data_IF_644581445474
#
_entry.id   IF_644581445474
#
_cell.length_a   1.000
_cell.length_b   1.000
_cell.length_c   1.000
_cell.angle_alpha   90.00
_cell.angle_beta   90.00
_cell.angle_gamma   90.00
#
_symmetry.space_group_name_H-M   'P 1'
#
loop_
_entity.id
_entity.type
_entity.pdbx_description
1 polymer ?
#
# COMPACT_ATOMS: atom_id res chain seq x y z
N UNK A 1 -0.13 16.63 -54.84
CA UNK A 1 0.74 15.67 -53.22
C UNK A 1 -0.64 14.75 -52.77
N UNK A 2 -0.03 13.49 -53.26
CA UNK A 2 -1.32 12.56 -52.51
C UNK A 2 -1.46 12.37 -51.33
N UNK A 3 -2.69 12.33 -50.96
CA UNK A 3 -3.10 11.85 -49.88
C UNK A 3 -2.81 10.61 -48.67
N UNK A 4 -2.29 10.17 -48.38
CA UNK A 4 -2.12 8.81 -48.10
C UNK A 4 -3.12 8.63 -46.59
N UNK A 5 -3.77 7.44 -46.65
CA UNK A 5 -4.91 6.55 -46.37
C UNK A 5 -4.57 5.97 -45.00
N UNK A 6 -5.30 6.22 -44.13
CA UNK A 6 -4.82 6.40 -42.62
C UNK A 6 -5.66 4.69 -42.17
N UNK A 7 -4.37 3.51 -42.52
CA UNK A 7 -4.67 2.63 -42.26
C UNK A 7 -5.48 2.15 -40.52
N UNK A 8 -6.67 2.09 -40.25
CA UNK A 8 -7.08 1.74 -39.24
C UNK A 8 -6.42 0.16 -38.48
N UNK A 9 -5.35 0.30 -38.19
CA UNK A 9 -4.71 -1.05 -37.93
C UNK A 9 -5.62 -1.66 -36.16
N UNK A 10 -6.55 -2.23 -36.55
CA UNK A 10 -7.42 -2.99 -35.40
C UNK A 10 -6.92 -4.00 -34.36
N UNK A 11 -6.12 -3.25 -33.56
CA UNK A 11 -5.23 -4.15 -32.56
C UNK A 11 -6.05 -4.88 -31.64
N UNK A 12 -6.79 -5.78 -31.50
CA UNK A 12 -7.23 -6.49 -30.47
C UNK A 12 -6.30 -6.64 -29.52
N UNK A 13 -7.02 -5.52 -28.00
CA UNK A 13 -6.39 -6.13 -26.67
C UNK A 13 -7.12 -7.46 -26.30
N UNK A 14 -5.72 -8.38 -26.36
CA UNK A 14 -6.47 -9.84 -26.07
C UNK A 14 -6.79 -9.81 -24.37
N UNK A 15 -7.38 -9.90 -23.70
CA UNK A 15 -8.22 -9.30 -22.37
C UNK A 15 -7.48 -11.42 -21.87
N UNK A 16 -6.92 -11.76 -20.81
CA UNK A 16 -6.22 -12.82 -20.28
C UNK A 16 -6.84 -12.80 -19.30
N UNK A 17 -8.31 -13.52 -19.15
CA UNK A 17 -8.77 -13.98 -17.96
C UNK A 17 -8.05 -15.21 -17.53
N UNK A 18 -7.37 -15.08 -16.06
CA UNK A 18 -7.09 -16.00 -15.17
C UNK A 18 -8.00 -16.96 -14.52
N UNK A 19 -8.30 -17.92 -14.82
CA UNK A 19 -9.19 -18.69 -13.71
C UNK A 19 -8.56 -19.28 -12.72
N UNK A 20 -8.74 -19.36 -11.41
CA UNK A 20 -8.18 -19.56 -10.68
C UNK A 20 -8.31 -19.18 -9.37
N UNK A 21 -9.72 -19.30 -9.04
CA UNK A 21 -9.84 -19.96 -7.20
C UNK A 21 -11.36 -21.08 -7.58
N UNK A 22 -10.85 -22.11 -7.36
CA UNK A 22 -12.43 -23.08 -7.05
C UNK A 22 -13.30 -22.49 -6.15
N UNK A 23 -14.53 -21.80 -6.23
CA UNK A 23 -15.21 -21.24 -5.41
C UNK A 23 -16.05 -23.10 -4.95
N UNK A 24 -15.85 -23.15 -3.72
CA UNK A 24 -17.12 -24.41 -3.18
C UNK A 24 -18.10 -23.67 -2.64
N UNK A 25 -19.18 -24.04 -3.29
CA UNK A 25 -20.61 -23.68 -2.50
C UNK A 25 -20.40 -23.67 -1.22
N UNK A 26 -20.27 -22.71 -0.43
CA UNK A 26 -20.92 -22.91 1.07
C UNK A 26 -22.59 -22.52 1.17
N UNK A 27 -22.76 -23.65 1.09
CA UNK A 27 -24.51 -24.34 1.85
C UNK A 27 -24.98 -23.93 3.10
N UNK A 28 -25.36 -22.71 2.90
CA UNK A 28 -26.01 -22.53 4.34
C UNK A 28 -27.12 -23.43 4.58
N UNK A 29 -26.98 -24.39 5.20
CA UNK A 29 -28.25 -25.32 5.80
C UNK A 29 -28.08 -24.86 7.75
N UNK A 30 -29.16 -24.10 7.75
CA UNK A 30 -29.96 -23.70 9.13
C UNK A 30 -29.84 -25.10 9.49
N UNK A 31 -29.55 -24.95 10.95
CA UNK A 31 -29.31 -25.96 11.94
C UNK A 31 -30.43 -25.50 13.36
N UNK A 32 -31.33 -25.73 13.83
CA UNK A 32 -31.85 -26.03 14.94
C UNK A 32 -31.06 -26.61 15.93
N UNK A 33 -31.20 -26.38 17.29
CA UNK A 33 -30.76 -26.83 18.32
C UNK A 33 -30.86 -28.48 18.20
N UNK A 34 -29.87 -29.03 19.00
CA UNK A 34 -29.34 -29.93 20.01
C UNK A 34 -28.23 -31.16 20.11
N UNK A 35 -27.95 -30.87 21.68
CA UNK A 35 -26.73 -32.09 21.91
C UNK A 35 -25.35 -32.39 21.56
N UNK A 36 -24.19 -32.01 22.60
CA UNK A 36 -22.97 -32.27 22.04
C UNK A 36 -22.86 -33.82 22.55
N UNK A 37 -22.51 -34.24 21.32
CA UNK A 37 -21.32 -35.25 21.52
C UNK A 37 -19.79 -34.91 21.20
N UNK A 38 -18.93 -34.71 21.75
CA UNK A 38 -17.55 -34.76 21.68
C UNK A 38 -16.90 -35.57 20.77
N UNK A 39 -16.26 -35.26 19.62
CA UNK A 39 -15.42 -36.35 18.62
C UNK A 39 -13.93 -36.13 19.52
N UNK A 40 -13.26 -37.44 19.64
CA UNK A 40 -11.96 -37.41 19.76
C UNK A 40 -10.97 -36.86 18.80
N UNK A 41 -9.88 -36.30 19.43
CA UNK A 41 -8.68 -35.49 18.93
C UNK A 41 -8.17 -36.00 17.95
N UNK A 42 -8.01 -35.58 16.50
CA UNK A 42 -7.33 -35.65 15.53
C UNK A 42 -5.54 -35.92 15.79
N UNK A 43 -5.18 -36.76 15.75
CA UNK A 43 -3.47 -37.26 16.03
C UNK A 43 -2.57 -36.17 14.82
N UNK A 44 -1.70 -35.54 15.70
CA UNK A 44 -0.83 -34.96 14.31
C UNK A 44 -0.28 -35.92 13.62
N UNK A 45 -0.67 -36.11 12.58
CA UNK A 45 0.27 -36.76 11.34
C UNK A 45 1.51 -35.68 10.65
N UNK A 46 2.63 -35.45 11.52
CA UNK A 46 3.40 -34.69 10.35
C UNK A 46 3.54 -34.92 8.72
N UNK A 47 3.14 -33.63 8.17
CA UNK A 47 3.25 -33.10 7.03
C UNK A 47 4.71 -32.84 6.22
N UNK A 48 5.03 -33.51 5.47
CA UNK A 48 6.44 -33.47 4.70
C UNK A 48 6.74 -31.53 4.46
N UNK A 49 7.74 -30.84 5.36
CA UNK A 49 8.65 -29.67 5.25
C UNK A 49 9.19 -29.73 3.73
N UNK A 50 9.61 -30.94 3.35
CA UNK A 50 10.86 -30.60 1.82
C UNK A 50 9.78 -30.04 1.00
N UNK A 51 8.43 -30.20 0.89
CA UNK A 51 7.62 -29.78 -0.59
C UNK A 51 7.59 -28.52 -1.29
N UNK A 52 8.45 -27.84 -0.25
CA UNK A 52 7.57 -25.96 -0.15
C UNK A 52 8.86 -25.33 -1.49
N UNK A 53 10.47 -25.56 -1.31
CA UNK A 53 11.52 -25.45 -1.96
C UNK A 53 11.21 -26.38 -3.07
N UNK A 54 11.18 -27.21 -3.58
CA UNK A 54 10.96 -27.85 -4.87
C UNK A 54 9.49 -26.98 -5.61
N UNK A 55 8.38 -26.53 -4.96
CA UNK A 55 7.35 -25.80 -5.47
C UNK A 55 7.54 -24.50 -5.62
N UNK A 56 8.58 -23.83 -4.97
CA UNK A 56 9.10 -22.43 -5.27
C UNK A 56 10.14 -22.81 -6.17
N UNK A 57 11.00 -23.61 -6.42
CA UNK A 57 12.23 -23.58 -7.74
C UNK A 57 11.31 -23.64 -9.22
N UNK A 58 10.17 -24.53 -8.70
CA UNK A 58 9.31 -25.05 -10.42
C UNK A 58 8.59 -23.75 -10.30
N UNK A 59 8.30 -22.83 -9.30
CA UNK A 59 7.61 -21.60 -9.99
C UNK A 59 8.29 -20.18 -10.52
N UNK A 60 9.88 -20.00 -9.84
CA UNK A 60 10.57 -19.55 -10.44
C UNK A 60 10.96 -19.89 -11.87
N UNK A 61 11.12 -21.26 -12.25
CA UNK A 61 12.05 -21.67 -13.31
C UNK A 61 10.96 -21.64 -14.67
N UNK A 62 9.35 -21.64 -14.17
CA UNK A 62 8.43 -21.21 -15.08
C UNK A 62 7.77 -19.51 -15.09
N UNK A 63 8.67 -18.88 -14.30
CA UNK A 63 8.58 -17.32 -14.13
C UNK A 63 9.26 -16.60 -15.28
N UNK A 64 10.68 -17.38 -15.45
CA UNK A 64 11.44 -16.85 -16.34
C UNK A 64 11.65 -17.57 -17.58
N UNK A 65 10.79 -19.07 -17.72
CA UNK A 65 10.83 -19.67 -18.86
C UNK A 65 10.06 -18.54 -20.00
N UNK A 66 9.79 -18.91 -21.29
CA UNK A 66 9.05 -18.12 -22.80
C UNK A 66 7.71 -18.47 -22.12
N UNK A 67 7.44 -19.17 -21.67
CA UNK A 67 6.07 -19.71 -21.78
C UNK A 67 5.31 -19.15 -20.35
N UNK A 68 6.08 -18.22 -19.61
CA UNK A 68 4.96 -17.00 -18.93
C UNK A 68 5.00 -15.89 -19.53
N UNK A 69 3.35 -16.00 -19.30
CA UNK A 69 2.94 -14.63 -20.10
C UNK A 69 3.93 -13.62 -20.10
N UNK A 70 4.25 -13.10 -19.14
CA UNK A 70 5.36 -11.37 -18.82
C UNK A 70 6.87 -11.93 -19.31
N UNK A 71 6.95 -12.95 -20.07
CA UNK A 71 8.02 -12.87 -20.31
C UNK A 71 8.80 -12.26 -21.48
N UNK A 72 8.00 -11.92 -22.49
CA UNK A 72 7.74 -11.12 -23.28
C UNK A 72 8.20 -9.49 -22.83
N UNK A 73 8.17 -9.18 -21.55
CA UNK A 73 8.61 -7.93 -21.23
C UNK A 73 10.16 -8.02 -20.36
N UNK A 74 10.91 -6.94 -20.76
CA UNK A 74 12.50 -6.83 -20.38
C UNK A 74 12.33 -6.59 -18.83
N UNK A 75 13.69 -6.93 -18.46
CA UNK A 75 13.88 -7.10 -17.17
C UNK A 75 14.79 -7.93 -16.85
N UNK A 76 15.55 -7.70 -15.41
CA UNK A 76 16.50 -8.22 -14.81
C UNK A 76 16.08 -9.68 -14.69
N UNK A 77 16.73 -10.94 -14.72
CA UNK A 77 15.79 -11.75 -14.89
C UNK A 77 15.95 -12.65 -13.11
N UNK A 78 16.68 -11.83 -12.28
CA UNK A 78 16.36 -11.88 -10.87
C UNK A 78 15.03 -11.90 -10.34
N UNK A 79 14.57 -10.77 -10.73
CA UNK A 79 12.89 -9.89 -10.49
C UNK A 79 12.22 -11.08 -11.07
N UNK A 80 12.27 -11.76 -12.51
CA UNK A 80 11.54 -12.75 -13.65
C UNK A 80 11.61 -14.05 -11.59
N UNK A 81 12.18 -14.51 -11.22
CA UNK A 81 12.34 -15.17 -10.73
C UNK A 81 12.02 -15.50 -9.13
N UNK A 82 11.88 -14.20 -8.53
CA UNK A 82 11.07 -14.19 -7.50
C UNK A 82 10.55 -12.98 -6.72
N UNK A 83 9.85 -12.88 -5.68
CA UNK A 83 10.05 -11.65 -4.88
C UNK A 83 11.36 -10.97 -3.90
N UNK A 84 12.04 -11.63 -3.69
CA UNK A 84 13.24 -11.74 -2.87
C UNK A 84 14.02 -10.49 -3.53
N UNK A 85 14.30 -10.37 -4.77
CA UNK A 85 14.58 -8.98 -5.40
C UNK A 85 14.79 -7.70 -4.44
N UNK A 86 12.84 -7.20 -4.61
CA UNK A 86 12.08 -6.82 -4.21
C UNK A 86 12.41 -6.04 -2.42
N UNK A 87 12.22 -7.91 -1.94
CA UNK A 87 12.23 -7.72 -0.21
C UNK A 87 13.73 -7.12 0.29
N UNK A 88 15.22 -7.90 -0.59
CA UNK A 88 16.46 -6.98 -0.59
C UNK A 88 16.30 -5.60 -0.69
N UNK A 89 15.63 -4.89 -1.29
CA UNK A 89 15.70 -3.52 -1.44
C UNK A 89 14.94 -2.99 -0.39
N UNK A 90 13.80 -3.54 -0.09
CA UNK A 90 12.96 -2.88 0.90
C UNK A 90 13.12 -2.75 2.33
N UNK A 91 13.77 -4.25 2.46
CA UNK A 91 13.56 -4.57 4.22
C UNK A 91 15.42 -4.29 4.31
N UNK A 92 16.44 -5.16 3.46
CA UNK A 92 17.48 -4.56 3.84
C UNK A 92 18.03 -3.44 3.15
N UNK A 93 17.72 -2.68 2.28
CA UNK A 93 18.15 -1.48 1.36
C UNK A 93 18.12 -0.50 2.24
N UNK A 94 16.47 -0.69 3.09
CA UNK A 94 16.16 0.77 3.27
C UNK A 94 15.13 1.67 2.52
N UNK A 95 14.13 0.73 1.82
CA UNK A 95 12.62 0.78 1.04
C UNK A 95 13.52 1.40 -0.29
N UNK A 96 14.48 1.04 -0.94
CA UNK A 96 15.04 1.56 -2.12
C UNK A 96 14.68 1.42 -3.40
N UNK A 97 13.76 0.38 -3.24
CA UNK A 97 12.89 -0.48 -4.37
C UNK A 97 12.53 0.82 -5.67
N UNK A 98 12.00 1.39 -5.25
CA UNK A 98 11.45 2.70 -6.33
C UNK A 98 12.72 3.63 -7.06
N UNK A 99 13.83 3.74 -6.55
CA UNK A 99 14.68 4.45 -6.84
C UNK A 99 15.63 3.23 -7.70
N UNK A 100 15.55 1.70 -7.04
CA UNK A 100 16.28 0.73 -8.36
C UNK A 100 15.25 0.71 -9.77
N UNK A 101 13.86 0.82 -9.53
CA UNK A 101 12.62 0.81 -10.70
C UNK A 101 13.09 1.95 -11.49
N UNK A 102 13.13 2.85 -10.90
CA UNK A 102 13.82 4.19 -11.75
C UNK A 102 15.12 3.99 -12.80
N UNK A 103 16.41 2.75 -12.26
CA UNK A 103 17.26 2.59 -12.49
C UNK A 103 17.16 1.73 -13.85
N UNK A 104 16.29 0.54 -13.45
CA UNK A 104 15.92 -0.43 -14.97
C UNK A 104 15.24 0.61 -15.78
N UNK A 105 14.61 1.30 -15.54
CA UNK A 105 14.02 2.51 -16.78
C UNK A 105 15.15 2.60 -17.60
N UNK A 106 16.12 3.46 -16.87
CA UNK A 106 17.49 3.51 -18.19
C UNK A 106 17.42 2.43 -19.03
N UNK A 107 17.30 1.36 -18.83
CA UNK A 107 17.97 0.03 -19.42
C UNK A 107 16.84 -0.47 -20.31
N UNK A 108 15.59 -0.86 -19.71
CA UNK A 108 14.60 -1.42 -20.53
C UNK A 108 13.48 -1.04 -20.72
N UNK A 109 13.17 0.31 -20.69
CA UNK A 109 12.36 0.94 -21.27
C UNK A 109 11.56 0.69 -22.32
N UNK A 110 9.93 0.78 -22.38
CA UNK A 110 9.25 1.83 -21.33
C UNK A 110 8.12 0.98 -20.54
N UNK A 111 8.64 -0.30 -20.48
CA UNK A 111 7.94 -0.86 -19.63
C UNK A 111 8.70 -1.98 -18.95
N UNK A 112 8.66 -2.49 -17.68
CA UNK A 112 9.54 -2.96 -17.04
C UNK A 112 9.00 -3.78 -16.27
N UNK A 113 9.08 -5.45 -16.50
CA UNK A 113 9.08 -6.34 -15.05
C UNK A 113 9.89 -6.20 -13.83
N UNK A 114 9.37 -6.21 -13.30
CA UNK A 114 10.05 -5.68 -11.19
C UNK A 114 9.41 -6.86 -10.02
N UNK A 115 8.31 -7.60 -10.82
CA UNK A 115 8.45 -8.70 -10.38
C UNK A 115 7.86 -10.31 -10.88
N UNK A 116 7.80 -11.28 -10.19
CA UNK A 116 7.62 -12.42 -11.21
C UNK A 116 6.17 -12.25 -12.02
N UNK A 117 5.22 -11.59 -11.78
CA UNK A 117 3.61 -11.15 -11.97
C UNK A 117 3.77 -9.67 -12.62
N UNK A 118 4.48 -8.77 -12.08
CA UNK A 118 4.13 -7.37 -12.18
C UNK A 118 5.06 -6.79 -12.74
N UNK A 119 4.44 -5.62 -13.50
CA UNK A 119 5.01 -4.56 -14.26
C UNK A 119 5.11 -3.11 -13.78
N UNK A 120 5.73 -2.53 -14.10
CA UNK A 120 5.60 -1.03 -13.93
C UNK A 120 5.97 -0.61 -14.75
N UNK A 121 5.07 0.32 -15.63
CA UNK A 121 5.04 1.16 -16.85
C UNK A 121 5.06 2.99 -16.22
N UNK A 122 5.80 3.47 -16.89
CA UNK A 122 6.46 4.95 -16.90
C UNK A 122 5.41 5.70 -18.04
N UNK A 123 4.94 5.25 -18.83
CA UNK A 123 4.05 5.92 -20.00
C UNK A 123 2.90 6.72 -19.81
N UNK A 124 2.69 7.70 -19.81
CA UNK A 124 1.23 8.37 -19.59
C UNK A 124 0.19 7.69 -20.70
N UNK A 125 0.74 7.27 -22.02
CA UNK A 125 -0.57 6.64 -23.02
C UNK A 125 -1.05 5.30 -22.00
N UNK A 126 -0.43 4.75 -21.08
CA UNK A 126 -1.10 3.48 -20.51
C UNK A 126 -2.15 4.07 -19.75
N UNK A 127 -2.60 5.33 -19.21
CA UNK A 127 -3.26 5.56 -17.71
C UNK A 127 -4.89 4.87 -17.93
N UNK A 128 -5.35 5.14 -19.22
CA UNK A 128 -6.22 4.41 -19.38
C UNK A 128 -6.14 3.26 -19.30
N UNK A 129 -5.08 2.52 -19.50
CA UNK A 129 -5.03 0.84 -19.59
C UNK A 129 -5.10 0.53 -17.95
N UNK A 130 -4.57 1.45 -17.12
CA UNK A 130 -3.82 0.86 -15.68
C UNK A 130 -4.94 1.77 -14.92
N UNK A 131 -5.80 2.55 -15.07
CA UNK A 131 -6.85 2.89 -14.28
C UNK A 131 -8.60 3.29 -15.04
N UNK A 132 -8.67 1.66 -15.36
CA UNK A 132 -9.94 1.86 -16.23
C UNK A 132 -10.94 2.33 -15.23
N UNK A 133 -11.77 2.46 -15.54
CA UNK A 133 -12.90 2.86 -15.13
C UNK A 133 -13.57 1.55 -14.47
N UNK A 134 -14.41 1.35 -12.86
CA UNK A 134 -15.26 0.18 -12.61
C UNK A 134 -15.41 -0.06 -13.65
N UNK A 135 -16.69 0.24 -14.28
CA UNK A 135 -17.65 -0.15 -15.48
C UNK A 135 -17.05 -0.51 -16.80
N UNK A 136 -15.87 -0.70 -16.95
CA UNK A 136 -14.99 -0.67 -18.10
C UNK A 136 -13.88 -2.41 -17.86
N UNK A 137 -13.54 -1.91 -16.72
CA UNK A 137 -12.57 -3.40 -15.80
C UNK A 137 -12.67 -3.93 -14.88
N UNK A 138 -13.03 -4.87 -14.18
CA UNK A 138 -13.15 -5.58 -13.03
C UNK A 138 -11.45 -6.09 -12.84
N UNK A 139 -10.90 -5.77 -12.07
CA UNK A 139 -9.68 -6.31 -11.63
C UNK A 139 -9.49 -6.51 -9.60
N UNK A 140 -9.15 -7.44 -8.98
CA UNK A 140 -9.35 -7.56 -7.62
C UNK A 140 -7.66 -7.55 -7.63
N UNK A 141 -7.47 -6.53 -6.68
CA UNK A 141 -5.79 -6.52 -5.83
C UNK A 141 -5.24 -7.56 -5.70
N UNK A 142 -3.93 -7.48 -6.09
CA UNK A 142 -2.91 -8.61 -5.65
C UNK A 142 -2.55 -8.68 -4.28
N UNK A 143 -2.48 -10.20 -3.90
CA UNK A 143 -2.47 -10.61 -2.39
C UNK A 143 -0.74 -9.66 -1.91
N UNK A 144 -0.03 -9.97 -2.88
CA UNK A 144 1.24 -9.42 -2.47
C UNK A 144 1.24 -7.40 -1.98
N UNK A 145 0.69 -7.07 -2.31
CA UNK A 145 0.06 -5.65 -2.51
C UNK A 145 -0.60 -5.43 -0.85
N UNK A 146 -1.20 -6.27 -0.88
CA UNK A 146 -1.90 -6.19 0.51
C UNK A 146 -1.49 -6.79 1.49
N UNK A 147 -0.43 -7.79 1.72
CA UNK A 147 0.61 -8.17 2.66
C UNK A 147 1.22 -7.07 3.60
N UNK A 148 1.38 -5.79 2.88
CA UNK A 148 1.94 -4.40 3.49
C UNK A 148 0.87 -3.79 4.80
N UNK A 149 -0.72 -4.70 4.61
CA UNK A 149 -1.47 -3.65 5.25
C UNK A 149 -1.24 -4.20 7.02
N UNK A 150 -1.63 -3.29 7.73
CA UNK A 150 -1.27 -3.93 9.14
C UNK A 150 -2.58 -4.80 9.87
N UNK A 151 -1.97 -5.92 10.04
CA UNK A 151 -2.80 -6.83 10.74
C UNK A 151 -4.29 -6.46 11.37
N UNK A 152 -5.20 -7.11 11.46
CA UNK A 152 -6.38 -6.78 11.88
C UNK A 152 -7.59 -6.70 11.01
N UNK A 153 -8.66 -6.21 11.68
CA UNK A 153 -9.93 -5.66 10.70
C UNK A 153 -9.49 -4.39 9.43
N UNK A 154 -8.17 -4.04 9.11
CA UNK A 154 -7.97 -3.23 8.13
C UNK A 154 -7.34 -3.93 7.31
N UNK A 155 -7.26 -4.61 7.47
CA UNK A 155 -6.48 -5.64 6.24
C UNK A 155 -7.87 -6.17 5.23
N UNK A 156 -9.07 -6.01 5.38
CA UNK A 156 -10.00 -6.56 4.57
C UNK A 156 -10.72 -5.40 4.39
N UNK A 157 -10.93 -4.52 5.20
CA UNK A 157 -12.00 -3.23 4.93
C UNK A 157 -11.26 -2.04 3.94
N UNK A 158 -11.59 -0.95 3.58
CA UNK A 158 -11.29 -0.04 2.54
C UNK A 158 -10.45 -0.38 1.55
N UNK A 159 -8.90 0.38 1.57
CA UNK A 159 -8.44 0.03 0.65
C UNK A 159 -7.55 -1.78 0.67
N UNK A 160 -7.77 -2.14 1.67
CA UNK A 160 -7.19 -3.53 1.86
C UNK A 160 -8.23 -4.71 0.96
N UNK A 161 -9.59 -4.38 0.68
CA UNK A 161 -10.73 -5.19 0.31
C UNK A 161 -10.47 -5.53 -0.82
N UNK A 162 -9.89 -7.09 -1.47
CA UNK A 162 -9.44 -7.79 -2.09
C UNK A 162 -11.09 -7.74 -3.37
N UNK A 163 -12.21 -8.27 -2.79
CA UNK A 163 -13.25 -8.86 -3.81
C UNK A 163 -13.73 -7.72 -4.35
N UNK A 164 -13.91 -7.54 -5.72
CA UNK A 164 -14.03 -6.06 -6.08
C UNK A 164 -15.75 -5.75 -6.03
N UNK A 165 -16.76 -7.06 -5.76
CA UNK A 165 -18.23 -6.56 -5.36
C UNK A 165 -18.39 -5.81 -4.30
N UNK A 166 -17.43 -6.56 -3.09
CA UNK A 166 -17.79 -5.56 -1.82
C UNK A 166 -16.94 -4.28 -1.48
N UNK A 167 -15.57 -3.79 -2.69
CA UNK A 167 -15.12 -2.55 -2.98
C UNK A 167 -16.28 -1.67 -3.39
N UNK A 168 -16.73 -1.51 -3.87
CA UNK A 168 -18.01 -0.23 -4.31
C UNK A 168 -18.78 0.12 -2.91
N UNK A 169 -19.63 -1.59 -2.70
CA UNK A 169 -20.15 -1.07 -0.94
C UNK A 169 -19.72 -0.54 -0.52
N UNK A 170 -18.28 -1.02 0.18
CA UNK A 170 -17.96 -0.61 1.49
C UNK A 170 -16.93 1.09 1.14
N UNK A 171 -16.64 1.01 -0.34
CA UNK A 171 -16.13 3.05 -0.59
C UNK A 171 -17.54 3.70 -0.54
N UNK A 172 -18.72 3.66 -1.06
CA UNK A 172 -19.71 4.34 -1.31
C UNK A 172 -19.75 4.72 0.06
N UNK A 173 -19.72 4.56 1.33
CA UNK A 173 -19.96 5.22 2.07
C UNK A 173 -19.24 6.23 3.03
N UNK A 174 -18.00 5.80 2.28
CA UNK A 174 -16.92 7.06 2.73
C UNK A 174 -16.52 7.91 1.63
N UNK A 175 -17.13 7.66 0.22
CA UNK A 175 -16.86 9.01 -1.21
C UNK A 175 -17.55 9.94 -0.53
N UNK A 176 -19.00 9.73 -0.24
CA UNK A 176 -19.37 11.23 -0.21
C UNK A 176 -19.15 12.12 0.93
N UNK A 177 -18.31 11.33 1.85
CA UNK A 177 -17.32 12.39 2.63
C UNK A 177 -16.44 13.36 1.67
N UNK A 178 -15.93 13.27 0.63
CA UNK A 178 -15.16 13.77 -0.86
C UNK A 178 -15.39 14.15 -1.70
N UNK A 179 -16.52 15.07 -1.22
CA UNK A 179 -17.58 15.23 -2.48
C UNK A 179 -17.50 16.93 -2.18
N UNK A 180 -17.82 17.69 -3.33
CA UNK A 180 -17.71 19.06 -3.37
C UNK A 180 -18.48 19.80 -2.15
N UNK A 181 -19.80 19.74 -2.48
CA UNK A 181 -20.79 20.28 -1.42
C UNK A 181 -19.64 20.03 0.38
N UNK A 182 -19.05 18.79 0.67
CA UNK A 182 -19.09 18.83 1.71
C UNK A 182 -17.73 19.43 1.56
N UNK A 183 -16.57 19.48 1.03
CA UNK A 183 -15.62 20.43 0.62
C UNK A 183 -15.32 22.13 0.89
N UNK A 184 -16.97 22.03 0.31
CA UNK A 184 -17.43 23.74 0.56
C UNK A 184 -17.51 23.99 2.08
N UNK A 185 -18.35 23.16 2.53
CA UNK A 185 -19.01 23.24 4.17
C UNK A 185 -17.52 23.17 5.23
N UNK A 186 -16.22 22.73 4.98
CA UNK A 186 -15.10 22.01 5.60
C UNK A 186 -14.42 23.66 5.74
N UNK A 187 -14.85 24.36 4.61
CA UNK A 187 -13.70 25.81 4.30
C UNK A 187 -13.72 26.44 5.41
N UNK A 188 -14.92 26.96 6.14
CA UNK A 188 -14.51 27.85 7.34
C UNK A 188 -13.88 26.79 8.80
N UNK A 189 -14.17 25.59 8.61
CA UNK A 189 -13.27 24.86 9.58
C UNK A 189 -12.17 24.99 9.41
N UNK A 190 -11.45 24.62 8.32
CA UNK A 190 -10.04 25.00 8.02
C UNK A 190 -9.62 26.00 8.51
N UNK A 191 -10.14 27.10 7.42
CA UNK A 191 -9.85 28.44 7.79
C UNK A 191 -9.66 29.18 9.29
N UNK A 192 -10.22 28.85 10.21
CA UNK A 192 -10.18 28.73 11.72
C UNK A 192 -8.99 27.40 12.42
N UNK A 193 -8.68 26.47 11.86
CA UNK A 193 -8.13 25.88 12.63
C UNK A 193 -6.59 26.23 12.08
N UNK A 194 -6.32 26.75 10.77
CA UNK A 194 -5.35 26.96 9.61
C UNK A 194 -5.18 28.36 10.68
N UNK A 195 -5.98 29.54 10.94
CA UNK A 195 -5.95 30.60 11.61
C UNK A 195 -5.06 30.92 12.52
N UNK A 196 -5.28 29.97 13.61
CA UNK A 196 -5.64 29.43 15.35
C UNK A 196 -3.84 28.68 15.36
N UNK A 197 -3.46 27.76 13.94
CA UNK A 197 -2.07 27.41 13.75
C UNK A 197 -1.50 28.19 13.59
N UNK A 198 -1.42 29.41 12.72
CA UNK A 198 -0.58 30.57 12.74
C UNK A 198 -0.58 31.30 13.70
N UNK A 199 -1.72 31.70 14.10
CA UNK A 199 -1.25 32.61 15.12
C UNK A 199 -0.63 32.20 16.51
N UNK A 200 -0.90 30.87 17.09
CA UNK A 200 0.05 30.39 17.95
C UNK A 200 1.70 30.08 17.26
N UNK A 201 2.19 29.86 16.06
CA UNK A 201 3.27 29.87 15.57
C UNK A 201 4.19 31.63 15.72
N UNK A 202 2.71 32.25 15.51
CA UNK A 202 3.73 33.70 15.62
C UNK A 202 3.34 34.24 17.18
N UNK A 203 2.65 33.82 18.01
CA UNK A 203 2.66 34.01 19.10
C UNK A 203 3.92 34.69 20.18
N UNK A 204 4.84 33.90 19.57
CA UNK A 204 6.33 33.54 20.63
C UNK A 204 6.62 34.94 20.24
N UNK A 205 7.12 35.29 19.08
CA UNK A 205 7.31 36.11 18.17
C UNK A 205 7.06 37.84 18.77
N UNK A 206 5.63 38.11 19.65
CA UNK A 206 5.50 38.84 20.26
C UNK A 206 5.76 39.16 21.40
N UNK A 207 6.26 38.02 21.93
CA UNK A 207 6.86 37.96 23.20
C UNK A 207 8.19 37.99 23.76
N UNK A 208 8.81 38.69 22.65
CA UNK A 208 10.22 38.38 22.09
C UNK A 208 10.97 37.05 22.62
N UNK A 209 10.19 35.81 22.60
CA UNK A 209 10.91 34.85 22.68
C UNK A 209 11.53 34.24 21.47
N UNK A 210 12.68 33.47 21.44
CA UNK A 210 13.40 32.74 20.41
C UNK A 210 13.36 31.16 20.51
N UNK A 211 12.50 30.67 20.78
CA UNK A 211 12.46 29.70 21.13
C UNK A 211 12.24 28.50 19.95
N UNK A 212 12.75 28.01 19.68
CA UNK A 212 12.71 27.21 18.36
C UNK A 212 11.83 25.79 18.15
N UNK A 213 10.87 25.75 17.38
CA UNK A 213 9.98 25.00 17.66
C UNK A 213 9.83 24.11 16.51
N UNK A 214 9.55 22.87 15.91
CA UNK A 214 9.41 22.11 14.73
C UNK A 214 8.31 22.28 14.22
N UNK A 215 8.72 23.26 12.94
CA UNK A 215 7.46 23.10 12.19
C UNK A 215 6.63 21.61 11.41
N UNK A 216 7.65 20.52 11.51
CA UNK A 216 6.62 19.32 11.44
C UNK A 216 5.60 19.04 12.30
N UNK A 217 5.90 18.91 13.48
CA UNK A 217 5.34 19.00 14.28
C UNK A 217 3.92 19.87 14.69
N UNK A 218 4.11 21.14 14.34
CA UNK A 218 2.60 21.73 14.11
C UNK A 218 2.01 21.59 12.89
N UNK A 219 2.75 21.39 11.96
CA UNK A 219 1.76 20.51 10.80
C UNK A 219 0.84 19.29 11.22
N UNK A 220 1.86 18.49 12.01
CA UNK A 220 1.12 17.18 12.51
C UNK A 220 -0.19 17.49 13.07
N UNK A 221 0.03 18.63 14.30
CA UNK A 221 -0.79 19.50 15.13
C UNK A 221 -2.32 19.86 14.47
N UNK A 222 -2.24 20.40 13.58
CA UNK A 222 -3.08 21.00 12.67
C UNK A 222 -3.61 19.62 11.90
N UNK A 223 -3.28 19.16 11.49
CA UNK A 223 -3.64 17.54 10.39
C UNK A 223 -4.64 16.50 11.67
N UNK A 224 -4.13 16.73 13.13
CA UNK A 224 -4.72 15.91 13.66
C UNK A 224 -6.35 16.53 14.28
N UNK A 225 -6.15 17.98 14.67
CA UNK A 225 -7.13 18.63 14.83
C UNK A 225 -7.95 18.62 13.91
N UNK A 226 -7.78 18.96 12.33
CA UNK A 226 -8.18 18.81 10.94
C UNK A 226 -9.15 17.44 10.95
N UNK A 227 -8.54 16.51 11.14
CA UNK A 227 -9.02 15.18 11.49
C UNK A 227 -10.16 15.02 11.85
N UNK A 228 -9.85 14.73 13.14
CA UNK A 228 -10.41 15.04 14.19
C UNK A 228 -12.07 15.52 14.21
N UNK A 229 -11.77 17.16 14.26
CA UNK A 229 -12.79 17.66 13.73
C UNK A 229 -13.61 17.68 12.61
N UNK A 230 -13.21 17.04 11.38
CA UNK A 230 -13.81 16.63 10.56
C UNK A 230 -14.95 15.21 10.46
N UNK A 231 -13.94 14.29 11.20
CA UNK A 231 -14.72 12.64 11.41
C UNK A 231 -15.69 12.26 12.44
N UNK A 232 -15.03 12.88 13.22
CA UNK A 232 -15.67 13.22 14.56
C UNK A 232 -16.24 13.98 15.03
N UNK A 233 -16.21 15.78 14.68
CA UNK A 233 -16.70 17.25 15.19
C UNK A 233 -16.21 17.34 16.60
N UNK A 234 -14.68 16.61 16.96
CA UNK A 234 -14.33 16.61 17.56
C UNK A 234 -13.22 17.75 17.83
N UNK A 235 -12.96 18.43 18.49
CA UNK A 235 -11.90 19.38 19.04
C UNK A 235 -10.80 18.95 20.01
N UNK A 236 -9.40 17.97 19.39
CA UNK A 236 -8.42 17.53 20.09
C UNK A 236 -7.36 18.69 20.64
N UNK A 237 -7.62 19.63 20.48
CA UNK A 237 -6.96 20.92 21.20
C UNK A 237 -5.67 20.44 20.79
N UNK A 238 -4.79 19.88 20.02
CA UNK A 238 -3.24 20.23 19.98
C UNK A 238 -2.78 21.32 19.01
N UNK A 239 -3.55 21.90 18.62
CA UNK A 239 -3.49 23.44 17.95
C UNK A 239 -3.70 24.30 19.58
N UNK A 240 -4.51 24.22 20.02
CA UNK A 240 -4.87 25.12 21.25
C UNK A 240 -3.86 24.95 22.56
N UNK A 241 -3.40 24.46 22.05
CA UNK A 241 -2.21 23.38 23.23
C UNK A 241 -3.07 22.95 24.45
N UNK A 242 -4.05 22.25 24.90
CA UNK A 242 -5.12 22.02 25.95
C UNK A 242 -4.49 21.34 26.94
N UNK A 243 -2.27 21.10 26.35
CA UNK A 243 -2.33 19.69 27.59
C UNK A 243 -0.56 20.26 27.48
N UNK A 244 0.04 19.83 28.90
CA UNK A 244 1.63 20.28 28.94
C UNK A 244 2.74 21.21 28.59
N UNK A 245 1.30 22.41 28.18
CA UNK A 245 1.23 23.63 27.36
C UNK A 245 2.55 24.48 26.97
N UNK A 246 3.43 23.76 26.65
CA UNK A 246 4.54 24.66 25.69
C UNK A 246 5.26 23.69 24.46
N UNK A 247 4.93 22.58 24.00
CA UNK A 247 5.37 21.83 22.76
C UNK A 247 4.34 21.73 21.83
N UNK A 248 4.40 21.76 20.59
CA UNK A 248 3.81 20.52 19.83
C UNK A 248 3.82 19.51 19.71
N UNK A 249 3.13 19.01 20.31
CA UNK A 249 3.61 17.04 20.80
C UNK A 249 1.98 16.73 20.63
N UNK A 250 1.94 16.08 19.44
CA UNK A 250 0.87 14.97 18.91
C UNK A 250 1.19 13.75 20.09
N UNK A 251 -0.03 13.64 20.57
CA UNK A 251 -0.29 12.60 22.06
C UNK A 251 0.07 11.07 20.89
N UNK A 252 -0.16 11.36 19.67
CA UNK A 252 -0.46 10.22 18.65
C UNK A 252 1.42 9.80 18.12
N UNK A 253 2.28 10.99 18.27
CA UNK A 253 3.53 10.97 18.14
C UNK A 253 4.47 9.77 18.88
N UNK A 254 3.81 9.26 20.16
CA UNK A 254 4.17 8.40 20.42
C UNK A 254 3.95 6.72 20.01
N UNK A 255 2.98 6.34 19.36
CA UNK A 255 2.34 5.80 18.81
C UNK A 255 3.16 5.62 17.68
N UNK A 256 2.98 6.12 16.72
CA UNK A 256 3.41 6.46 15.40
C UNK A 256 5.18 6.34 15.50
N UNK A 257 5.70 6.70 16.35
CA UNK A 257 6.99 6.97 16.63
C UNK A 257 7.36 5.47 16.87
N UNK A 258 6.93 4.93 17.70
CA UNK A 258 6.92 3.35 18.23
C UNK A 258 6.54 2.63 16.96
N UNK A 259 5.49 2.33 16.01
CA UNK A 259 5.44 1.89 14.34
C UNK A 259 6.70 2.25 13.69
N UNK A 260 7.28 3.41 13.75
CA UNK A 260 8.30 3.78 12.61
C UNK A 260 9.55 3.17 13.19
N UNK A 261 9.99 3.48 14.24
CA UNK A 261 11.28 3.02 15.17
C UNK A 261 11.20 1.37 15.07
N UNK A 262 9.80 0.53 14.98
CA UNK A 262 9.74 -0.78 14.83
C UNK A 262 10.43 -1.19 13.60
N UNK A 263 9.77 -0.53 12.72
CA UNK A 263 10.06 -0.51 11.08
C UNK A 263 11.75 -0.07 10.73
N UNK A 264 12.16 1.18 11.57
CA UNK A 264 13.71 1.36 11.40
C UNK A 264 14.32 0.22 12.14
N UNK A 265 13.70 -0.32 13.32
CA UNK A 265 14.80 -1.36 13.82
C UNK A 265 15.00 -2.60 13.14
N UNK A 266 13.88 -2.90 12.28
CA UNK A 266 13.76 -3.90 11.47
C UNK A 266 14.25 -4.15 10.38
N UNK A 267 14.69 -2.80 9.47
CA UNK A 267 15.47 -2.38 8.64
C UNK A 267 16.87 -2.16 9.11
N UNK A 268 17.10 -1.86 9.98
CA UNK A 268 18.75 -1.71 10.77
C UNK A 268 19.41 -3.43 10.86
N UNK A 269 18.27 -3.45 11.58
CA UNK A 269 18.94 -5.55 12.14
C UNK A 269 18.93 -6.22 10.46
N UNK A 270 18.36 -5.74 9.81
CA UNK A 270 18.75 -6.61 8.62
C UNK A 270 19.69 -6.33 7.66
N UNK A 271 20.26 -4.63 7.78
CA UNK A 271 21.81 -4.29 7.19
C UNK A 271 22.65 -4.93 8.07
N UNK A 272 22.51 -4.95 9.50
CA UNK A 272 23.74 -4.94 10.26
C UNK A 272 24.05 -6.99 10.20
N UNK A 273 22.79 -7.76 9.89
CA UNK A 273 22.62 -9.05 9.20
C UNK A 273 23.84 -8.99 7.85
N UNK A 274 23.41 -8.62 6.42
CA UNK A 274 24.13 -7.97 5.65
C UNK A 274 25.54 -7.83 5.78
N UNK A 275 25.94 -6.79 6.71
CA UNK A 275 27.06 -6.47 6.57
C UNK A 275 28.13 -7.33 7.41
N UNK A 276 27.65 -7.97 8.43
CA UNK A 276 27.97 -9.38 9.09
C UNK A 276 28.90 -10.92 7.92
N UNK A 277 27.43 -10.89 7.26
CA UNK A 277 27.84 -12.11 5.94
C UNK A 277 29.15 -11.21 4.72
N UNK A 278 28.89 -10.12 4.44
CA UNK A 278 29.62 -9.25 2.84
C UNK A 278 30.42 -8.90 3.81
N UNK A 279 31.59 -8.87 3.98
CA UNK A 279 32.58 -7.90 4.04
C UNK A 279 32.85 -6.75 3.49
N UNK A 280 32.89 -5.49 3.66
CA UNK A 280 32.55 -4.42 2.68
C UNK A 280 33.77 -5.07 1.73
N UNK A 281 33.96 -5.04 0.54
CA UNK A 281 34.99 -5.29 -0.65
C UNK A 281 35.24 -3.65 -0.84
N UNK A 282 36.72 -3.16 -0.16
CA UNK A 282 36.96 -1.69 -1.03
C UNK A 282 36.67 -1.84 -2.50
#
# INVERSE_FOLDING_TARGET
>A
MPVASDEKQSRRVVWIRTPGHSEEPVHESRQSSSTTHHPPRPTHHGHPQNNHISHLLVLALYSISPFHRLSRFPGPPIVAASHLYEACYDFLLGGRYTTRIRAMYAVYRPIVRINPDELHCSDPHFTDAIYPSLATCARDKWQHQLNTAPPGPTSVAGISTVPRELHPLRRGGIVALFSRQQATRLDGEVSAIAGATVERMLSGLAEGDTRKFDVKQAFNCFAADMIAQYAFREDTGFVSGSGDGARWELNLGTWVQSFIRTVYMMNTMGRMACSMYVPDSE
#
